data_IF_216597450843
#
_entry.id   IF_216597450843
#
_cell.length_a   1.000
_cell.length_b   1.000
_cell.length_c   1.000
_cell.angle_alpha   90.00
_cell.angle_beta   90.00
_cell.angle_gamma   90.00
#
_symmetry.space_group_name_H-M   'P 1'
#
loop_
_entity.id
_entity.type
_entity.pdbx_description
1 polymer ?
#
# COMPACT_ATOMS: atom_id res chain seq x y z
N UNK A 1 11.89 -28.32 16.53
CA UNK A 1 10.98 -27.73 15.00
C UNK A 1 11.86 -26.48 14.86
N UNK A 2 12.52 -26.26 14.36
CA UNK A 2 13.23 -24.81 14.06
C UNK A 2 12.98 -24.39 12.39
N UNK A 3 12.54 -23.10 12.22
CA UNK A 3 11.95 -23.18 11.12
C UNK A 3 13.28 -21.72 10.84
N UNK A 4 13.98 -21.95 10.45
CA UNK A 4 15.36 -21.10 9.83
C UNK A 4 15.06 -20.46 8.34
N UNK A 5 14.00 -19.47 8.47
CA UNK A 5 14.02 -18.40 7.62
C UNK A 5 15.01 -17.19 6.76
N UNK A 6 16.75 -18.00 6.02
CA UNK A 6 17.13 -17.24 6.00
C UNK A 6 17.50 -16.88 5.05
N UNK A 7 17.36 -15.24 5.12
CA UNK A 7 17.09 -14.41 3.86
C UNK A 7 18.72 -14.18 3.09
N UNK A 8 18.55 -14.94 2.20
CA UNK A 8 20.03 -14.59 1.15
C UNK A 8 20.42 -13.13 0.55
N UNK A 9 20.73 -12.46 1.25
CA UNK A 9 21.67 -11.12 -0.07
C UNK A 9 22.67 -11.66 -0.86
N UNK A 10 22.02 -11.84 -2.03
CA UNK A 10 23.72 -12.03 -3.27
C UNK A 10 23.64 -10.84 -3.58
N UNK A 11 24.70 -10.01 -3.41
CA UNK A 11 25.01 -8.81 -4.03
C UNK A 11 25.47 -9.56 -5.44
N UNK A 12 25.11 -9.08 -6.85
CA UNK A 12 25.50 -10.00 -7.86
C UNK A 12 26.75 -8.71 -8.11
N UNK A 13 27.59 -9.28 -8.32
CA UNK A 13 29.05 -8.62 -8.78
C UNK A 13 28.48 -7.89 -10.39
N UNK A 14 28.93 -6.85 -10.88
CA UNK A 14 28.99 -6.42 -11.64
C UNK A 14 28.20 -5.00 -12.60
N UNK A 15 27.56 -4.22 -11.37
CA UNK A 15 27.10 -3.22 -11.51
C UNK A 15 28.01 -2.11 -11.90
N UNK A 16 28.92 -1.87 -13.25
CA UNK A 16 29.36 -0.88 -13.57
C UNK A 16 28.60 -0.07 -14.13
N UNK A 17 28.68 1.44 -13.24
CA UNK A 17 27.78 2.60 -13.92
C UNK A 17 29.13 3.22 -14.79
N UNK A 18 28.50 2.73 -16.45
CA UNK A 18 29.17 3.15 -17.68
C UNK A 18 28.27 4.62 -17.98
N UNK A 19 28.92 5.67 -17.70
CA UNK A 19 28.28 6.97 -17.90
C UNK A 19 28.10 7.45 -19.40
N UNK A 20 27.54 6.60 -20.39
CA UNK A 20 27.54 7.47 -21.62
C UNK A 20 26.47 6.94 -22.38
N UNK A 21 25.09 7.61 -22.54
CA UNK A 21 23.92 7.47 -23.36
C UNK A 21 23.47 8.50 -23.72
N UNK A 22 23.39 9.08 -25.02
CA UNK A 22 22.90 10.51 -25.77
C UNK A 22 21.33 10.06 -25.55
N UNK A 23 20.71 11.55 -25.43
CA UNK A 23 19.10 11.59 -25.60
C UNK A 23 18.63 11.16 -26.61
N UNK A 24 18.00 10.26 -26.61
CA UNK A 24 16.46 10.14 -27.51
C UNK A 24 15.59 10.81 -27.09
N UNK A 25 15.11 12.25 -27.10
CA UNK A 25 13.85 12.65 -27.01
C UNK A 25 12.95 11.71 -27.47
N UNK A 26 11.89 10.74 -26.28
CA UNK A 26 10.75 9.74 -26.48
C UNK A 26 9.54 10.69 -26.22
N UNK A 27 8.85 10.95 -27.10
CA UNK A 27 8.06 11.70 -27.28
C UNK A 27 6.63 10.93 -26.41
N UNK A 28 7.06 9.86 -25.70
CA UNK A 28 5.78 8.93 -25.26
C UNK A 28 6.58 8.97 -23.44
N UNK A 29 6.16 9.98 -23.09
CA UNK A 29 6.62 9.81 -21.50
C UNK A 29 5.29 10.04 -21.00
N UNK A 30 5.08 8.69 -20.13
CA UNK A 30 3.64 8.83 -19.08
C UNK A 30 3.64 10.21 -18.94
N UNK A 31 2.43 10.85 -18.57
CA UNK A 31 2.37 12.04 -18.38
C UNK A 31 2.37 11.84 -16.45
N UNK A 32 2.74 12.31 -15.73
CA UNK A 32 2.85 12.43 -14.56
C UNK A 32 1.30 12.44 -13.68
N UNK A 33 1.28 11.15 -13.66
CA UNK A 33 -0.04 11.13 -12.51
C UNK A 33 0.48 11.55 -11.28
N UNK A 34 -0.75 12.86 -10.82
CA UNK A 34 -0.56 13.44 -9.70
C UNK A 34 -0.46 12.58 -8.21
N UNK A 35 0.38 12.72 -7.43
CA UNK A 35 0.84 12.15 -6.15
C UNK A 35 -0.46 12.01 -5.28
N UNK A 36 -0.67 11.11 -4.73
CA UNK A 36 -1.51 11.16 -3.55
C UNK A 36 -1.24 12.18 -2.56
N UNK A 37 -1.87 12.84 -1.91
CA UNK A 37 -1.44 13.65 -1.03
C UNK A 37 -2.69 13.41 0.29
N UNK A 38 -1.75 13.42 1.39
CA UNK A 38 -2.38 13.15 2.69
C UNK A 38 -4.22 13.68 2.46
N UNK A 39 -4.30 15.10 1.97
CA UNK A 39 -5.56 15.93 2.31
C UNK A 39 -6.20 14.10 1.51
N UNK A 40 -6.02 14.19 0.34
CA UNK A 40 -7.08 12.95 -0.86
C UNK A 40 -7.37 11.68 0.41
N UNK A 41 -6.40 11.45 1.32
CA UNK A 41 -6.96 10.44 2.45
C UNK A 41 -7.86 10.73 3.22
N UNK A 42 -7.42 12.17 3.84
CA UNK A 42 -8.76 12.91 4.80
C UNK A 42 -9.74 13.12 4.42
N UNK A 43 -10.01 13.51 3.14
CA UNK A 43 -11.06 13.36 2.24
C UNK A 43 -11.68 12.11 2.14
N UNK A 44 -11.11 11.09 1.58
CA UNK A 44 -11.52 9.51 1.23
C UNK A 44 -12.23 9.00 3.11
N UNK A 45 -11.23 9.78 3.89
CA UNK A 45 -12.16 9.33 5.57
C UNK A 45 -13.18 9.38 5.73
N UNK A 46 -13.59 10.88 5.19
CA UNK A 46 -15.13 11.44 5.16
C UNK A 46 -15.79 10.56 4.73
N UNK A 47 -15.66 10.53 3.14
CA UNK A 47 -16.31 10.10 2.46
C UNK A 47 -16.84 8.43 2.96
N UNK A 48 -16.38 7.24 3.15
CA UNK A 48 -16.16 5.83 3.62
C UNK A 48 -16.43 5.86 5.16
N UNK A 49 -16.89 7.08 5.96
CA UNK A 49 -16.92 7.06 7.80
C UNK A 49 -18.78 6.71 7.99
N UNK A 50 -18.71 5.64 8.38
CA UNK A 50 -20.03 4.96 9.23
C UNK A 50 -20.34 4.18 8.17
N UNK A 51 -20.42 3.84 6.70
CA UNK A 51 -19.97 2.56 5.85
C UNK A 51 -19.28 1.77 5.89
N UNK A 52 -18.16 1.88 6.61
CA UNK A 52 -17.32 0.68 7.13
C UNK A 52 -17.10 0.36 8.37
N UNK A 53 -16.49 -1.01 8.56
CA UNK A 53 -16.26 -1.08 9.93
C UNK A 53 -15.35 -0.57 10.51
N UNK A 54 -14.62 0.12 11.79
CA UNK A 54 -13.93 0.45 12.37
C UNK A 54 -13.07 -1.03 12.92
N UNK A 55 -12.64 -1.65 12.12
CA UNK A 55 -11.99 -2.68 11.93
C UNK A 55 -10.53 -2.64 13.17
N UNK A 56 -10.20 -3.73 14.43
CA UNK A 56 -9.52 -3.55 15.49
C UNK A 56 -8.21 -3.49 15.36
N UNK A 57 -7.26 -2.59 16.31
CA UNK A 57 -6.16 -3.11 16.00
C UNK A 57 -5.33 -3.86 17.29
N UNK A 58 -4.68 -4.96 17.21
CA UNK A 58 -4.74 -6.15 18.09
C UNK A 58 -3.00 -6.40 18.12
N UNK A 59 -2.38 -6.37 19.35
CA UNK A 59 -1.11 -6.35 19.60
C UNK A 59 -0.49 -7.76 19.20
N UNK A 60 0.58 -8.16 18.90
CA UNK A 60 1.06 -9.29 18.72
C UNK A 60 2.35 -9.85 19.53
N UNK A 61 2.02 -10.63 20.35
CA UNK A 61 3.46 -11.09 21.19
C UNK A 61 4.41 -11.58 20.51
N UNK A 62 3.82 -12.73 19.73
CA UNK A 62 4.44 -13.34 19.02
C UNK A 62 5.17 -12.40 17.88
N UNK A 63 4.79 -11.21 17.23
CA UNK A 63 5.81 -10.81 16.47
C UNK A 63 6.80 -9.76 17.18
N UNK A 64 5.72 -9.26 18.04
CA UNK A 64 6.61 -8.46 18.73
C UNK A 64 7.87 -8.86 19.56
N UNK A 65 7.76 -10.16 19.70
CA UNK A 65 9.07 -11.28 20.93
C UNK A 65 10.03 -11.29 19.80
N UNK A 66 9.50 -11.83 18.10
CA UNK A 66 10.39 -12.28 16.80
C UNK A 66 11.19 -10.73 16.42
N UNK A 67 10.51 -9.82 16.48
CA UNK A 67 11.27 -8.68 15.97
C UNK A 67 11.75 -7.57 17.01
N UNK A 68 11.91 -7.56 18.65
CA UNK A 68 12.38 -7.05 19.35
C UNK A 68 11.25 -5.67 19.24
N UNK A 69 10.33 -5.29 18.76
CA UNK A 69 9.43 -4.33 18.36
C UNK A 69 7.95 -4.55 18.73
N UNK A 70 7.57 -3.61 19.26
CA UNK A 70 6.06 -3.33 19.59
C UNK A 70 4.95 -3.53 18.81
N UNK A 71 4.56 -4.59 18.05
CA UNK A 71 3.85 -4.97 17.12
C UNK A 71 2.69 -4.82 17.33
N UNK A 72 1.64 -4.14 16.14
CA UNK A 72 0.22 -4.46 16.19
C UNK A 72 -0.26 -4.41 15.12
N UNK A 73 -1.32 -5.45 14.78
CA UNK A 73 -2.32 -6.05 13.16
C UNK A 73 -3.30 -5.14 13.48
N UNK A 74 -3.59 -4.02 12.24
CA UNK A 74 -4.68 -3.67 11.58
C UNK A 74 -5.37 -5.04 11.02
N UNK A 75 -6.45 -4.95 11.55
CA UNK A 75 -7.09 -6.67 11.27
C UNK A 75 -8.14 -6.43 10.03
N UNK A 76 -7.66 -5.78 9.15
CA UNK A 76 -8.61 -5.31 7.72
C UNK A 76 -9.21 -7.01 7.28
N UNK A 77 -9.28 -8.06 7.88
CA UNK A 77 -9.73 -9.56 7.52
C UNK A 77 -11.01 -9.27 8.24
N UNK A 78 -11.65 -8.42 8.97
CA UNK A 78 -13.04 -8.17 10.13
C UNK A 78 -13.57 -7.01 8.94
N UNK A 79 -13.10 -6.54 7.81
CA UNK A 79 -13.73 -5.55 7.16
C UNK A 79 -14.84 -5.90 6.46
N UNK A 80 -15.88 -5.77 5.94
CA UNK A 80 -16.70 -6.10 4.94
C UNK A 80 -15.90 -6.49 3.28
N UNK A 81 -16.69 -7.66 3.44
CA UNK A 81 -15.71 -8.60 2.11
C UNK A 81 -14.40 -9.27 2.38
N UNK A 82 -14.30 -9.18 3.95
CA UNK A 82 -12.66 -9.92 4.40
C UNK A 82 -11.39 -9.43 3.98
N UNK A 83 -11.29 -7.85 3.90
CA UNK A 83 -10.15 -7.46 3.24
C UNK A 83 -10.19 -6.22 3.35
N UNK A 84 -9.35 -4.87 3.05
CA UNK A 84 -8.98 -3.58 3.01
C UNK A 84 -10.24 -3.01 2.25
N UNK A 85 -10.16 -3.45 0.62
CA UNK A 85 -10.72 -3.11 -0.39
C UNK A 85 -11.69 -2.47 -0.50
N UNK A 86 -12.88 -2.81 0.07
CA UNK A 86 -14.09 -1.89 0.09
C UNK A 86 -13.56 0.06 0.24
N UNK A 87 -12.79 0.10 1.55
CA UNK A 87 -12.21 1.08 1.29
C UNK A 87 -12.19 1.98 0.06
N UNK A 88 -11.37 1.91 -0.50
CA UNK A 88 -10.67 2.24 -2.11
C UNK A 88 -12.18 1.99 -3.02
N UNK A 89 -12.75 0.98 -3.10
CA UNK A 89 -14.58 0.91 -4.08
C UNK A 89 -14.92 1.76 -3.71
N UNK A 90 -15.34 1.78 -2.33
CA UNK A 90 -16.48 3.31 -1.93
C UNK A 90 -15.70 4.51 -2.01
N UNK A 91 -14.72 4.62 -1.83
CA UNK A 91 -14.29 6.49 -2.69
C UNK A 91 -14.43 6.55 -4.01
N UNK A 92 -14.01 5.23 -4.81
CA UNK A 92 -14.14 5.30 -6.44
C UNK A 92 -15.39 5.87 -6.66
N UNK A 93 -16.22 4.70 -6.15
CA UNK A 93 -17.82 4.97 -6.29
C UNK A 93 -18.50 5.93 -5.99
N UNK A 94 -18.08 7.00 -5.13
CA UNK A 94 -18.30 8.21 -4.69
C UNK A 94 -17.99 9.36 -5.90
N UNK A 95 -16.63 9.45 -6.21
CA UNK A 95 -16.17 10.39 -7.33
C UNK A 95 -16.48 9.62 -9.03
N UNK A 96 -17.06 9.06 -9.10
CA UNK A 96 -17.75 8.45 -10.53
C UNK A 96 -18.90 9.37 -10.72
N UNK A 97 -18.71 9.61 -12.34
CA UNK A 97 -19.66 10.18 -12.77
C UNK A 97 -20.96 9.49 -12.64
N UNK A 98 -22.36 9.50 -12.74
CA UNK A 98 -23.72 9.07 -13.25
C UNK A 98 -23.30 8.58 -14.57
N UNK A 99 -22.88 8.32 -15.44
CA UNK A 99 -22.67 7.66 -16.77
C UNK A 99 -21.26 6.69 -16.36
N UNK A 100 -20.35 6.72 -15.43
CA UNK A 100 -19.54 5.64 -15.61
C UNK A 100 -20.28 4.83 -14.11
N UNK A 101 -20.79 4.86 -13.26
CA UNK A 101 -21.42 4.27 -11.76
C UNK A 101 -22.24 3.16 -12.55
#
# INVERSE_FOLDING_TARGET
MRYLYRCQKTLVPGFRRDDKRGQILNTNSPTPMPLITPQDIAAAQTVISGRLHRTPIQPSAFLSNQTGARVHLKLELFQKTGSFKPRGVLNRLHHMSIEEK
#
